data_IF_123311046923
#
_entry.id   IF_123311046923
#
_cell.length_a   1.000
_cell.length_b   1.000
_cell.length_c   1.000
_cell.angle_alpha   90.00
_cell.angle_beta   90.00
_cell.angle_gamma   90.00
#
_symmetry.space_group_name_H-M   'P 1'
#
loop_
_entity.id
_entity.type
_entity.pdbx_description
1 polymer ?
#
# COMPACT_ATOMS: atom_id res chain seq x y z
N UNK A 1 -4.24 -3.67 -4.03
CA UNK A 1 -5.33 -2.50 -4.19
C UNK A 1 -6.21 -2.70 -3.56
N UNK A 2 -7.16 -3.62 -3.15
CA UNK A 2 -8.11 -3.49 -2.00
C UNK A 2 -8.17 -3.05 -0.98
N UNK A 3 -7.05 -2.64 -0.35
CA UNK A 3 -6.92 -1.95 0.86
C UNK A 3 -6.51 -0.58 0.98
N UNK A 4 -5.90 0.12 -0.17
CA UNK A 4 -5.28 1.38 -0.26
C UNK A 4 -5.83 1.82 -1.57
N UNK A 5 -5.92 1.45 -2.91
CA UNK A 5 -5.98 1.82 -3.94
C UNK A 5 -7.04 2.36 -4.25
N UNK A 6 -7.00 3.91 -4.50
CA UNK A 6 -8.01 4.97 -5.41
C UNK A 6 -9.27 4.81 -4.03
N UNK A 7 -10.26 5.11 -3.90
CA UNK A 7 -11.54 6.50 -2.96
C UNK A 7 -12.19 4.98 -2.49
N UNK A 8 -12.43 4.10 -3.32
CA UNK A 8 -13.21 3.27 -2.88
C UNK A 8 -12.27 2.03 -1.87
N UNK A 9 -11.14 1.81 -2.16
CA UNK A 9 -10.69 0.81 -0.80
C UNK A 9 -11.00 1.23 0.64
N UNK A 10 -10.85 0.29 1.35
CA UNK A 10 -10.65 0.22 2.21
C UNK A 10 -10.45 0.79 2.97
N UNK A 11 -9.73 1.03 3.66
CA UNK A 11 -8.61 2.07 4.30
C UNK A 11 -9.07 3.05 4.50
N UNK A 12 -9.45 3.79 2.82
CA UNK A 12 -9.57 5.28 2.52
C UNK A 12 -11.22 5.25 2.41
N UNK A 13 -11.91 4.52 2.79
CA UNK A 13 -13.24 4.68 2.92
C UNK A 13 -13.68 4.52 4.93
N UNK A 14 -12.74 3.60 5.23
CA UNK A 14 -13.03 3.83 6.94
C UNK A 14 -12.38 5.17 7.60
N UNK A 15 -11.20 5.14 7.24
CA UNK A 15 -10.25 6.08 8.08
C UNK A 15 -10.52 7.90 7.11
N UNK A 16 -10.88 7.86 6.42
CA UNK A 16 -10.67 9.36 5.67
C UNK A 16 -11.94 10.06 5.66
N UNK A 17 -13.20 8.97 4.55
CA UNK A 17 -14.63 9.10 4.57
C UNK A 17 -15.39 9.25 5.31
N UNK A 18 -15.50 7.75 6.07
CA UNK A 18 -15.95 7.61 7.03
C UNK A 18 -16.32 8.07 8.63
N UNK A 19 -14.83 7.57 9.14
CA UNK A 19 -14.32 8.48 10.74
C UNK A 19 -13.47 9.48 10.02
N UNK A 20 -13.10 10.35 9.16
CA UNK A 20 -12.69 11.47 9.11
C UNK A 20 -11.16 11.54 9.81
N UNK A 21 -10.54 10.67 10.63
CA UNK A 21 -9.58 10.43 11.36
C UNK A 21 -7.79 10.84 11.01
N UNK A 22 -8.03 10.24 9.52
CA UNK A 22 -7.10 10.78 8.59
C UNK A 22 -6.94 11.58 7.65
N UNK A 23 -5.67 12.32 7.92
CA UNK A 23 -5.98 13.14 6.42
C UNK A 23 -5.42 12.14 5.06
N UNK A 24 -4.38 11.14 4.96
CA UNK A 24 -4.57 10.52 4.00
C UNK A 24 -3.81 8.57 5.11
N UNK A 25 -4.13 7.55 3.55
CA UNK A 25 -4.48 6.67 4.14
C UNK A 25 -3.78 5.46 3.15
N UNK A 26 -2.46 4.59 3.43
CA UNK A 26 -2.30 3.62 2.51
C UNK A 26 -1.58 2.33 2.70
N UNK A 27 -1.37 1.55 1.78
CA UNK A 27 -0.72 0.37 1.76
C UNK A 27 0.26 0.24 0.30
N UNK A 28 1.65 -0.85 0.64
CA UNK A 28 2.07 -0.75 -0.61
C UNK A 28 3.03 -1.95 -0.18
N UNK A 29 3.26 -2.79 -1.10
CA UNK A 29 4.27 -4.21 -1.01
C UNK A 29 5.53 -4.12 -2.65
N UNK A 30 6.29 -3.95 -2.62
CA UNK A 30 7.13 -4.27 -3.54
C UNK A 30 7.22 -5.24 -4.20
N UNK A 31 6.48 -5.37 -5.40
CA UNK A 31 6.16 -7.07 -6.04
C UNK A 31 7.52 -7.58 -6.54
N UNK A 32 8.15 -6.07 -6.80
CA UNK A 32 9.91 -6.83 -7.65
C UNK A 32 11.36 -6.81 -6.50
N UNK A 33 11.42 -7.52 -5.95
CA UNK A 33 12.11 -8.31 -4.48
C UNK A 33 13.24 -9.21 -4.51
N UNK A 34 13.99 -9.34 -4.31
CA UNK A 34 15.26 -10.74 -4.46
C UNK A 34 14.36 -11.19 -3.37
N UNK A 35 14.71 -10.65 -2.32
CA UNK A 35 14.00 -11.54 -0.87
C UNK A 35 12.78 -11.01 -0.24
N UNK A 36 12.30 -11.78 0.68
CA UNK A 36 11.08 -10.99 1.36
C UNK A 36 11.13 -10.05 1.84
N UNK A 37 9.52 -8.94 1.18
CA UNK A 37 9.76 -7.90 1.35
C UNK A 37 9.08 -7.19 2.80
N UNK A 38 8.88 -6.07 2.76
CA UNK A 38 7.84 -6.00 4.11
C UNK A 38 6.36 -5.24 3.07
N UNK A 39 5.36 -5.23 3.67
CA UNK A 39 4.54 -5.06 3.65
C UNK A 39 4.23 -3.65 4.52
N UNK A 40 3.91 -2.33 3.54
CA UNK A 40 3.76 -0.84 4.73
C UNK A 40 2.75 -0.68 4.48
N UNK A 41 1.53 -0.05 5.83
CA UNK A 41 0.55 0.69 5.99
C UNK A 41 1.27 1.63 6.32
N UNK A 42 0.61 3.05 5.83
CA UNK A 42 0.84 4.39 6.24
C UNK A 42 -0.21 5.36 7.26
N UNK A 43 -0.46 5.88 7.98
CA UNK A 43 -1.56 7.22 7.83
C UNK A 43 -0.93 8.21 8.66
N UNK A 44 -1.36 9.38 7.85
CA UNK A 44 -1.27 10.57 8.26
C UNK A 44 -2.44 11.22 8.81
N UNK A 45 -2.04 11.01 10.59
CA UNK A 45 -3.18 11.55 11.35
C UNK A 45 -3.74 12.92 11.32
N UNK A 46 -5.45 13.02 11.34
CA UNK A 46 -5.77 14.44 11.29
C UNK A 46 -5.31 15.17 12.18
N UNK A 47 -4.68 16.60 12.52
CA UNK A 47 -4.55 17.51 13.50
C UNK A 47 -5.60 17.49 14.81
N UNK A 48 -5.77 16.89 15.90
CA UNK A 48 -6.09 17.03 16.90
C UNK A 48 -7.17 15.34 16.90
N UNK A 49 -6.70 14.73 16.24
CA UNK A 49 -7.12 12.88 16.70
C UNK A 49 -6.14 12.32 17.37
N UNK A 50 -5.95 10.91 17.63
CA UNK A 50 -5.19 10.41 18.58
C UNK A 50 -4.34 9.27 17.72
N UNK A 51 -3.20 9.24 17.85
CA UNK A 51 -2.47 8.21 16.68
C UNK A 51 -2.78 6.83 16.82
N UNK A 52 -3.08 5.94 18.14
CA UNK A 52 -3.72 5.18 18.51
C UNK A 52 -5.07 4.45 18.13
N UNK A 53 -5.85 5.83 17.95
CA UNK A 53 -6.88 5.60 17.40
C UNK A 53 -7.20 5.16 15.75
N UNK A 54 -5.98 5.94 14.85
CA UNK A 54 -6.16 5.81 13.70
C UNK A 54 -5.42 4.80 13.30
N UNK A 55 -4.28 3.95 14.24
CA UNK A 55 -3.70 2.64 14.66
C UNK A 55 -4.62 1.63 14.37
N UNK A 56 -5.54 1.70 15.80
CA UNK A 56 -6.40 1.01 15.76
C UNK A 56 -7.27 0.50 14.38
N UNK A 57 -8.02 1.60 14.00
CA UNK A 57 -8.90 1.48 12.85
C UNK A 57 -8.07 0.89 11.52
N UNK A 58 -6.88 1.10 11.34
CA UNK A 58 -5.98 0.25 10.47
C UNK A 58 -5.87 -1.20 11.04
N UNK A 59 -5.82 -1.56 12.16
CA UNK A 59 -5.69 -2.75 12.21
C UNK A 59 -7.07 -3.67 12.44
N UNK A 60 -8.41 -2.53 12.49
CA UNK A 60 -9.05 -3.62 12.62
C UNK A 60 -9.79 -3.75 11.32
N UNK A 61 -9.53 -2.80 9.96
CA UNK A 61 -9.55 -3.33 8.54
C UNK A 61 -8.41 -4.25 7.90
N UNK A 62 -7.21 -4.80 8.93
CA UNK A 62 -6.50 -5.62 8.28
C UNK A 62 -7.30 -7.07 8.86
N UNK A 63 -7.51 -6.87 10.41
CA UNK A 63 -8.42 -8.04 10.97
C UNK A 63 -9.52 -8.43 9.71
N UNK A 64 -10.27 -7.50 9.23
CA UNK A 64 -11.56 -7.88 8.76
C UNK A 64 -11.32 -8.29 7.67
N UNK A 65 -10.22 -8.17 6.85
CA UNK A 65 -9.94 -8.45 5.76
C UNK A 65 -9.23 -10.01 5.48
N UNK A 66 -8.86 -10.21 6.98
CA UNK A 66 -8.11 -11.92 7.32
C UNK A 66 -9.43 -12.84 7.30
N UNK A 67 -9.97 -12.05 8.47
CA UNK A 67 -11.83 -12.94 8.88
C UNK A 67 -13.11 -12.92 7.74
N UNK A 68 -13.28 -11.91 6.71
CA UNK A 68 -13.71 -11.17 5.81
C UNK A 68 -13.03 -11.37 4.36
N UNK A 69 -13.45 -12.30 3.53
CA UNK A 69 -12.88 -12.40 2.43
C UNK A 69 -13.53 -11.05 1.83
N UNK A 70 -12.54 -10.19 0.39
CA UNK A 70 -13.12 -9.18 -0.14
C UNK A 70 -14.58 -9.98 -1.36
N UNK A 71 -15.57 -8.93 -1.53
CA UNK A 71 -17.26 -9.62 -2.44
C UNK A 71 -15.86 -9.25 -3.85
N UNK A 72 -16.98 -9.99 -4.61
CA UNK A 72 -16.39 -10.03 -5.81
C UNK A 72 -16.39 -8.94 -6.43
N UNK A 73 -17.37 -7.64 -6.30
CA UNK A 73 -17.38 -6.38 -6.66
C UNK A 73 -15.87 -6.05 -6.22
N UNK A 74 -15.41 -5.84 -5.06
CA UNK A 74 -14.06 -5.36 -4.28
C UNK A 74 -12.70 -5.96 -5.42
N UNK A 75 -12.84 -6.92 -5.21
CA UNK A 75 -12.03 -8.16 -6.11
C UNK A 75 -11.97 -7.71 -7.49
N UNK A 76 -13.11 -7.20 -8.57
CA UNK A 76 -13.04 -7.37 -9.76
C UNK A 76 -12.28 -6.16 -9.97
N UNK A 77 -12.84 -4.79 -9.37
CA UNK A 77 -12.21 -3.75 -9.45
C UNK A 77 -10.72 -3.72 -9.01
N UNK A 78 -10.10 -4.50 -8.08
CA UNK A 78 -8.82 -4.31 -7.82
C UNK A 78 -7.85 -4.91 -9.22
N UNK A 79 -8.94 -6.34 -9.96
CA UNK A 79 -7.74 -6.41 -10.88
C UNK A 79 -8.13 -5.89 -11.86
N UNK A 80 -9.24 -4.93 -11.97
CA UNK A 80 -9.42 -4.05 -13.54
C UNK A 80 -8.44 -2.47 -13.03
N UNK A 81 -7.70 -2.61 -12.20
CA UNK A 81 -7.16 -1.45 -11.67
C UNK A 81 -5.96 -2.21 -12.39
N UNK A 82 -5.47 -2.77 -11.35
CA UNK A 82 -4.32 -3.95 -11.93
C UNK A 82 -3.81 -4.19 -12.99
N UNK A 83 -4.80 -4.49 -13.58
CA UNK A 83 -4.59 -4.82 -15.54
C UNK A 83 -4.61 -3.46 -16.21
N UNK A 84 -5.32 -2.26 -15.89
CA UNK A 84 -5.07 -1.30 -16.21
C UNK A 84 -4.14 -0.73 -15.96
N UNK A 85 -3.63 -0.52 -14.95
CA UNK A 85 -1.75 -0.05 -14.83
C UNK A 85 -0.95 -0.53 -15.64
N UNK A 86 -0.95 -1.54 -15.52
CA UNK A 86 -0.07 -2.99 -16.35
C UNK A 86 -0.05 -2.57 -17.86
N UNK A 87 -1.68 -2.62 -18.20
CA UNK A 87 -1.52 -1.91 -19.98
C UNK A 87 -1.06 -0.38 -20.47
N UNK A 88 -1.00 0.74 -19.16
CA UNK A 88 -0.43 1.76 -19.54
C UNK A 88 1.34 1.91 -18.87
N UNK A 89 1.72 0.86 -18.46
CA UNK A 89 2.87 0.87 -18.56
C UNK A 89 3.36 0.21 -19.73
N UNK A 90 3.07 -0.35 -20.56
CA UNK A 90 3.41 -1.35 -21.81
C UNK A 90 3.55 -0.04 -22.80
N UNK A 91 2.87 0.84 -22.53
CA UNK A 91 2.91 2.74 -23.63
C UNK A 91 4.61 2.78 -23.41
N UNK A 92 5.34 2.77 -22.88
CA UNK A 92 6.73 2.78 -22.95
C UNK A 92 7.80 1.78 -22.71
N UNK A 93 8.60 1.91 -23.78
CA UNK A 93 9.73 0.57 -24.11
C UNK A 93 10.72 0.68 -22.99
N UNK A 94 11.22 1.75 -22.38
CA UNK A 94 11.78 2.14 -21.63
C UNK A 94 11.21 1.20 -19.83
N UNK A 95 10.21 1.95 -19.84
CA UNK A 95 9.04 0.55 -18.85
C UNK A 95 9.30 -0.24 -18.60
N UNK A 96 9.06 -1.05 -19.91
CA UNK A 96 8.85 -2.69 -20.02
C UNK A 96 10.72 -3.01 -20.42
N UNK A 97 11.35 -2.26 -20.63
CA UNK A 97 12.89 -2.78 -20.90
C UNK A 97 13.41 -3.23 -19.33
N UNK A 98 12.75 -2.06 -18.30
CA UNK A 98 13.48 -2.11 -16.93
C UNK A 98 12.55 -3.37 -16.32
N UNK A 99 11.25 -3.31 -16.83
CA UNK A 99 10.99 -4.38 -16.24
C UNK A 99 11.20 -5.72 -16.04
N UNK A 100 11.69 -6.27 -17.27
CA UNK A 100 12.09 -7.05 -17.50
C UNK A 100 13.75 -7.89 -17.08
N UNK A 101 14.38 -6.41 -17.17
CA UNK A 101 15.61 -6.07 -16.32
C UNK A 101 15.59 -6.83 -15.40
N UNK A 102 14.65 -5.79 -13.94
CA UNK A 102 14.45 -6.03 -12.82
C UNK A 102 14.25 -7.92 -12.55
N UNK A 103 13.34 -8.41 -13.55
CA UNK A 103 12.55 -9.74 -12.89
C UNK A 103 14.14 -10.62 -13.27
N UNK A 104 14.93 -10.34 -14.68
CA UNK A 104 15.51 -11.14 -14.59
C UNK A 104 16.83 -11.08 -13.50
N UNK A 105 16.98 -10.07 -13.15
CA UNK A 105 18.51 -9.56 -11.94
C UNK A 105 17.87 -10.19 -10.83
N UNK A 106 16.37 -10.38 -9.95
CA UNK A 106 16.62 -10.71 -9.29
C UNK A 106 15.88 -12.17 -9.09
N UNK A 107 16.03 -12.76 -10.29
CA UNK A 107 16.14 -13.72 -10.55
C UNK A 107 14.30 -14.54 -10.36
N UNK A 108 13.55 -13.42 -10.75
CA UNK A 108 12.17 -14.08 -10.89
C UNK A 108 11.88 -14.33 -12.53
N UNK A 109 12.67 -13.68 -13.42
CA UNK A 109 12.61 -14.24 -14.81
C UNK A 109 11.58 -13.81 -15.35
N UNK A 110 11.75 -13.58 -16.33
CA UNK A 110 10.94 -12.37 -17.61
C UNK A 110 9.34 -13.37 -18.11
N UNK A 111 9.51 -14.29 -17.90
CA UNK A 111 7.79 -15.58 -17.88
C UNK A 111 6.97 -14.90 -16.85
N UNK A 112 7.16 -14.57 -15.60
CA UNK A 112 6.49 -13.89 -14.67
C UNK A 112 6.19 -12.79 -15.06
N UNK A 113 6.63 -11.71 -16.10
CA UNK A 113 5.96 -10.26 -16.04
C UNK A 113 5.16 -10.71 -17.22
N UNK A 114 5.71 -11.91 -17.89
CA UNK A 114 4.47 -11.58 -19.12
C UNK A 114 2.65 -12.61 -18.76
N UNK A 115 3.15 -13.83 -17.56
CA UNK A 115 2.23 -14.50 -16.60
C UNK A 115 1.35 -13.20 -16.22
N UNK A 116 1.48 -12.00 -15.47
CA UNK A 116 1.27 -10.92 -14.51
C UNK A 116 -0.11 -10.69 -14.55
N UNK A 117 -0.64 -10.44 -15.96
CA UNK A 117 -2.33 -9.99 -16.26
C UNK A 117 -3.15 -11.82 -15.99
N UNK A 118 -2.54 -12.58 -16.04
CA UNK A 118 -2.88 -13.86 -16.22
C UNK A 118 -3.46 -14.54 -14.87
N UNK A 119 -2.20 -14.63 -14.25
CA UNK A 119 -2.20 -14.49 -12.51
C UNK A 119 -2.89 -13.39 -11.43
N UNK A 120 -2.95 -12.73 -12.35
CA UNK A 120 -4.14 -11.58 -11.71
C UNK A 120 -5.62 -12.00 -11.36
N UNK A 121 -5.42 -12.04 -12.67
CA UNK A 121 -7.43 -12.53 -12.93
C UNK A 121 -7.22 -14.22 -12.35
N UNK A 122 -6.72 -14.90 -12.18
CA UNK A 122 -6.92 -16.48 -11.16
C UNK A 122 -6.70 -16.15 -10.08
N UNK A 123 -6.28 -14.92 -9.17
CA UNK A 123 -6.51 -14.62 -7.43
C UNK A 123 -8.33 -14.68 -7.31
N UNK A 124 -8.42 -15.47 -6.53
CA UNK A 124 -9.32 -15.69 -5.67
C UNK A 124 -10.03 -15.22 -4.08
N UNK A 125 -11.21 -14.55 -3.90
CA UNK A 125 -11.44 -14.04 -2.49
C UNK A 125 -10.36 -14.85 -1.58
N UNK A 126 -10.71 -16.07 -1.59
CA UNK A 126 -9.80 -17.12 -0.52
C UNK A 126 -8.37 -16.72 -0.51
N UNK A 127 -8.11 -16.93 -1.68
CA UNK A 127 -6.01 -16.20 -1.88
C UNK A 127 -5.92 -14.95 -1.19
N UNK A 128 -7.15 -14.10 -1.34
CA UNK A 128 -6.46 -12.75 -1.02
C UNK A 128 -6.41 -12.87 0.82
N UNK A 129 -7.56 -13.50 1.15
CA UNK A 129 -7.77 -14.06 3.03
C UNK A 129 -6.68 -14.44 3.25
N UNK A 130 -6.32 -15.78 2.82
CA UNK A 130 -5.26 -16.83 3.06
C UNK A 130 -4.14 -15.68 3.44
N UNK A 131 -3.41 -15.13 2.27
CA UNK A 131 -2.52 -14.45 1.75
C UNK A 131 -2.29 -13.29 3.80
N UNK A 132 -3.65 -12.56 3.88
CA UNK A 132 -3.79 -11.31 4.71
C UNK A 132 -3.24 -12.31 5.96
N UNK A 133 -4.27 -13.08 6.10
CA UNK A 133 -4.13 -13.86 7.23
C UNK A 133 -2.76 -14.85 7.91
N UNK A 134 -1.90 -15.27 6.62
CA UNK A 134 -0.55 -15.71 6.54
C UNK A 134 0.40 -14.30 7.33
N UNK A 135 0.31 -13.68 5.90
CA UNK A 135 1.53 -12.44 6.12
C UNK A 135 1.48 -11.51 6.75
N UNK A 136 -0.06 -10.43 7.45
CA UNK A 136 -0.47 -9.75 7.79
C UNK A 136 -0.71 -10.24 10.09
N UNK A 137 -0.05 -10.87 9.97
CA UNK A 137 0.03 -12.04 11.18
C UNK A 137 0.39 -10.67 12.49
N UNK A 138 -0.14 -10.70 14.03
CA UNK A 138 0.22 -9.61 15.01
C UNK A 138 1.43 -9.39 15.36
N UNK A 139 1.83 -10.51 15.16
CA UNK A 139 3.50 -10.85 15.87
C UNK A 139 4.70 -10.54 14.35
N UNK A 140 3.88 -10.73 13.16
CA UNK A 140 5.15 -9.74 12.58
C UNK A 140 5.17 -8.34 12.06
N UNK A 141 4.42 -7.61 13.15
CA UNK A 141 4.33 -6.42 13.01
C UNK A 141 4.88 -5.20 13.65
N UNK A 142 5.69 -4.42 13.45
CA UNK A 142 6.22 -3.16 13.62
C UNK A 142 5.62 -2.00 13.20
N UNK A 143 5.23 -0.87 14.21
CA UNK A 143 4.66 -0.08 14.39
C UNK A 143 5.69 1.06 14.80
N UNK A 144 5.74 2.49 13.80
CA UNK A 144 6.72 3.28 13.99
C UNK A 144 5.93 4.94 13.82
N UNK A 145 5.61 5.51 15.46
CA UNK A 145 5.08 6.82 15.07
C UNK A 145 5.72 8.06 15.17
N UNK A 146 5.92 9.37 14.09
CA UNK A 146 6.47 10.34 13.83
C UNK A 146 5.43 11.28 14.23
N UNK A 147 6.17 11.98 15.62
CA UNK A 147 5.86 13.07 16.13
C UNK A 147 6.66 14.11 15.74
N UNK A 148 5.77 15.20 14.69
CA UNK A 148 6.27 16.24 13.83
C UNK A 148 6.97 16.93 15.61
N UNK A 149 7.89 17.72 15.67
CA UNK A 149 8.47 18.53 16.79
C UNK A 149 8.00 20.04 16.35
N UNK A 150 8.27 21.27 17.22
CA UNK A 150 7.51 22.48 16.72
C UNK A 150 8.72 23.19 15.75
N UNK A 151 8.40 23.70 14.68
CA UNK A 151 9.08 24.46 13.78
C UNK A 151 10.27 24.86 14.75
N UNK A 152 11.74 24.79 14.64
CA UNK A 152 12.76 26.02 15.29
C UNK A 152 12.62 26.64 14.78
N UNK A 153 12.06 28.09 15.34
CA UNK A 153 12.46 29.58 15.01
C UNK A 153 13.72 29.55 14.66
N UNK A 154 14.10 29.71 13.63
CA UNK A 154 15.91 30.31 13.05
C UNK A 154 16.18 31.27 13.65
N UNK A 155 16.65 31.71 14.85
CA UNK A 155 17.03 32.86 15.03
C UNK A 155 17.37 33.47 13.61
N UNK A 156 17.02 34.79 13.59
CA UNK A 156 17.58 35.35 12.59
C UNK A 156 19.32 35.76 12.57
N UNK A 157 19.89 35.31 11.97
CA UNK A 157 21.05 35.14 11.58
C UNK A 157 21.14 36.70 11.22
N UNK A 158 22.42 37.59 12.24
CA UNK A 158 22.66 39.01 12.58
C UNK A 158 23.16 39.69 11.23
N UNK A 159 22.04 40.34 10.55
CA UNK A 159 23.01 40.87 9.62
C UNK A 159 24.71 41.44 9.47
N UNK A 160 25.38 41.22 8.09
CA UNK A 160 26.61 41.42 8.73
C UNK A 160 27.07 42.87 8.15
N UNK A 161 27.18 43.66 8.91
CA UNK A 161 27.23 45.21 8.56
C UNK A 161 28.44 45.26 7.40
N UNK A 162 27.90 46.09 5.95
CA UNK A 162 28.97 46.17 4.93
C UNK A 162 29.73 47.28 5.27
#
# INVERSE_FOLDING_TARGET
SILSHGKSARLYQSLVYEQKTALAVGADYGLMQADPGLFYFYAVVKPGEKVEAVEDAVLKEIQRIQTEPPSELELQRAKNQIEAAHIFEQDSNFRQAMLLGEAETIGAGWRKVSQFVERTRAVTAQDVQRAASHYLAADMRTTGTLIPQPPQTQAASPAQPH
#
